data_IF_411548808432
#
_entry.id   IF_411548808432
#
_cell.length_a   1.000
_cell.length_b   1.000
_cell.length_c   1.000
_cell.angle_alpha   90.00
_cell.angle_beta   90.00
_cell.angle_gamma   90.00
#
_symmetry.space_group_name_H-M   'P 1'
#
loop_
_entity.id
_entity.type
_entity.pdbx_description
1 polymer ?
#
# COMPACT_ATOMS: atom_id res chain seq x y z
N UNK A 1 0.79 24.82 -22.06
CA UNK A 1 1.83 24.44 -21.86
C UNK A 1 3.12 25.54 -21.44
N UNK A 2 4.06 25.21 -21.08
CA UNK A 2 4.84 25.90 -20.61
C UNK A 2 6.47 26.55 -21.26
N UNK A 3 6.37 27.95 -21.68
CA UNK A 3 7.74 28.33 -22.62
C UNK A 3 9.03 28.45 -21.38
N UNK A 4 9.88 27.46 -21.77
CA UNK A 4 11.19 27.42 -21.19
C UNK A 4 12.26 28.54 -21.41
N UNK A 5 11.39 29.28 -22.70
CA UNK A 5 12.20 30.90 -22.66
C UNK A 5 11.61 31.76 -21.62
N UNK A 6 10.51 31.92 -21.96
CA UNK A 6 10.03 33.37 -21.31
C UNK A 6 9.52 32.93 -19.90
N UNK A 7 9.90 31.56 -19.64
CA UNK A 7 9.14 30.82 -18.02
C UNK A 7 7.62 31.25 -17.95
N UNK A 8 6.89 31.17 -19.01
CA UNK A 8 5.65 31.50 -19.01
C UNK A 8 4.60 30.33 -19.34
N UNK A 9 3.56 29.96 -18.60
CA UNK A 9 2.06 29.55 -18.83
C UNK A 9 1.43 29.64 -20.23
N UNK A 10 0.69 29.03 -21.05
CA UNK A 10 0.21 29.65 -22.53
C UNK A 10 -0.49 28.47 -22.99
N UNK A 11 -1.93 28.82 -23.50
CA UNK A 11 -2.90 27.49 -24.00
C UNK A 11 -2.26 27.65 -25.24
N UNK A 12 -1.93 26.12 -25.52
CA UNK A 12 -1.43 25.66 -27.25
C UNK A 12 -2.43 26.19 -28.20
N UNK A 13 -3.83 25.84 -27.97
CA UNK A 13 -5.10 26.26 -29.06
C UNK A 13 -5.05 27.65 -29.05
N UNK A 14 -5.29 28.17 -28.18
CA UNK A 14 -5.62 29.95 -28.30
C UNK A 14 -3.94 30.71 -28.34
N UNK A 15 -2.97 30.44 -28.01
CA UNK A 15 -1.83 30.92 -27.80
C UNK A 15 -1.88 31.96 -26.56
N UNK A 16 -3.08 32.08 -25.63
CA UNK A 16 -2.83 32.80 -25.03
C UNK A 16 -2.06 32.60 -23.51
N UNK A 17 -1.57 33.53 -22.91
CA UNK A 17 -1.26 33.77 -21.51
C UNK A 17 -2.16 33.13 -20.58
N UNK A 18 -1.93 31.90 -19.78
CA UNK A 18 -2.77 31.35 -18.61
C UNK A 18 -2.08 32.28 -17.40
N UNK A 19 -2.83 33.51 -17.11
CA UNK A 19 -2.97 34.14 -15.78
C UNK A 19 -3.34 32.98 -14.78
N UNK A 20 -3.17 32.70 -13.48
CA UNK A 20 -4.07 32.08 -13.01
C UNK A 20 -2.81 30.50 -12.37
N UNK A 21 -3.65 29.42 -11.72
CA UNK A 21 -3.16 28.22 -11.33
C UNK A 21 -2.11 28.02 -12.72
N UNK A 22 -0.77 27.42 -11.95
CA UNK A 22 -0.28 26.91 -12.89
C UNK A 22 -0.22 25.17 -13.59
N UNK A 23 -0.72 24.87 -14.72
CA UNK A 23 -1.13 23.78 -15.02
C UNK A 23 -0.05 22.55 -14.96
N UNK A 24 0.15 21.52 -14.41
CA UNK A 24 0.86 20.59 -14.61
C UNK A 24 1.50 20.41 -16.17
N UNK A 25 2.39 20.91 -16.30
CA UNK A 25 3.47 20.72 -16.83
C UNK A 25 4.97 19.93 -16.57
N UNK A 26 5.25 18.65 -17.80
CA UNK A 26 6.77 17.86 -17.40
C UNK A 26 7.71 18.76 -17.54
N UNK A 27 7.90 19.67 -18.05
CA UNK A 27 8.62 20.69 -18.80
C UNK A 27 9.19 21.92 -17.46
N UNK A 28 8.43 22.14 -17.22
CA UNK A 28 8.31 23.01 -15.88
C UNK A 28 8.82 22.69 -15.09
N UNK A 29 8.31 21.67 -14.41
CA UNK A 29 8.30 20.74 -13.46
C UNK A 29 10.10 20.24 -13.61
N UNK A 30 10.58 20.15 -14.59
CA UNK A 30 12.16 19.48 -14.84
C UNK A 30 12.80 20.80 -14.86
N UNK A 31 12.32 22.26 -14.61
CA UNK A 31 13.09 23.16 -15.00
C UNK A 31 13.01 23.30 -13.52
N UNK A 32 11.96 23.55 -12.34
CA UNK A 32 12.35 23.47 -11.31
C UNK A 32 13.02 22.72 -10.54
N UNK A 33 12.69 21.83 -10.94
CA UNK A 33 13.83 20.56 -10.12
C UNK A 33 14.96 21.04 -10.64
N UNK A 34 15.34 20.87 -11.52
CA UNK A 34 16.87 21.86 -12.09
C UNK A 34 17.36 22.83 -11.22
N UNK A 35 16.29 24.16 -11.02
CA UNK A 35 16.38 25.06 -10.16
C UNK A 35 17.14 24.98 -8.63
N UNK A 36 16.65 23.89 -8.06
CA UNK A 36 16.76 23.38 -6.86
C UNK A 36 15.69 23.37 -6.25
N UNK A 37 14.34 23.98 -6.51
CA UNK A 37 13.26 24.21 -6.04
C UNK A 37 12.26 23.68 -6.98
N UNK A 38 11.36 22.65 -6.16
CA UNK A 38 10.58 21.89 -6.87
C UNK A 38 9.08 21.87 -6.30
N UNK A 39 8.71 23.15 -5.52
CA UNK A 39 7.38 23.17 -4.08
C UNK A 39 6.81 21.67 -5.10
N UNK A 40 6.02 21.36 -3.99
CA UNK A 40 4.66 20.42 -4.45
C UNK A 40 3.71 21.71 -4.67
N UNK A 41 2.86 20.80 -5.72
CA UNK A 41 1.40 21.76 -6.05
C UNK A 41 0.44 21.87 -4.78
N UNK A 42 0.09 23.17 -4.40
CA UNK A 42 -1.24 23.56 -3.91
C UNK A 42 -2.11 22.51 -4.34
N UNK A 43 -2.09 21.89 -3.10
CA UNK A 43 -3.30 20.66 -3.00
C UNK A 43 -2.79 19.63 -3.55
N UNK A 44 -1.38 19.30 -3.83
CA UNK A 44 -0.68 17.89 -3.80
C UNK A 44 -1.01 17.42 -2.37
N UNK A 45 -1.56 16.36 -2.57
CA UNK A 45 -1.49 15.11 -1.27
C UNK A 45 -0.27 14.44 -1.81
N UNK A 46 0.77 14.32 -1.17
CA UNK A 46 1.85 13.21 -0.67
C UNK A 46 1.07 11.67 -1.04
N UNK A 47 2.38 10.83 -1.68
CA UNK A 47 1.40 9.56 -1.17
C UNK A 47 1.85 9.70 0.28
N UNK A 48 1.24 9.94 1.23
CA UNK A 48 1.19 10.52 2.24
C UNK A 48 2.18 9.53 3.46
N UNK A 49 1.85 8.14 2.99
CA UNK A 49 1.78 7.29 3.58
C UNK A 49 0.89 6.45 4.27
N UNK A 50 1.05 6.04 5.36
CA UNK A 50 -0.60 5.60 6.12
C UNK A 50 -0.41 7.03 6.83
N UNK A 51 -2.07 7.52 7.17
CA UNK A 51 -2.17 8.43 8.14
C UNK A 51 -1.67 8.07 9.23
N UNK A 52 -1.22 9.28 10.08
CA UNK A 52 -0.90 9.02 11.74
C UNK A 52 -2.35 8.46 12.78
N UNK A 53 -1.86 7.63 13.20
CA UNK A 53 -3.30 7.28 14.22
C UNK A 53 -3.72 8.38 14.68
N UNK A 54 -3.40 9.63 15.20
CA UNK A 54 -3.63 11.14 15.74
C UNK A 54 -4.56 11.68 14.70
N UNK A 55 -3.89 11.49 13.76
CA UNK A 55 -4.54 12.81 13.01
C UNK A 55 -6.28 11.74 12.60
N UNK A 56 -6.38 10.66 12.27
CA UNK A 56 -7.64 9.31 12.15
C UNK A 56 -8.69 9.54 13.61
N UNK A 57 -8.13 9.32 14.59
CA UNK A 57 -8.88 9.63 15.97
C UNK A 57 -8.73 10.52 16.23
N UNK A 58 -8.57 11.94 15.67
CA UNK A 58 -8.75 13.28 16.15
C UNK A 58 -9.98 13.93 15.36
N UNK A 59 -9.97 13.12 13.81
CA UNK A 59 -10.86 13.57 13.19
C UNK A 59 -12.21 12.58 13.47
N UNK A 60 -12.05 11.33 14.13
CA UNK A 60 -13.21 10.68 14.30
C UNK A 60 -13.79 11.46 15.52
N UNK A 61 -13.06 11.67 16.79
CA UNK A 61 -13.31 12.37 17.68
C UNK A 61 -14.13 13.77 17.52
N UNK A 62 -13.80 14.66 16.39
CA UNK A 62 -14.58 15.43 16.27
C UNK A 62 -15.80 15.32 15.49
N UNK A 63 -15.86 14.52 14.58
CA UNK A 63 -16.97 13.85 13.97
C UNK A 63 -18.36 13.00 14.97
N UNK A 64 -17.88 12.53 15.82
CA UNK A 64 -18.60 11.73 16.75
C UNK A 64 -19.00 13.03 18.30
N UNK A 65 -18.16 14.16 18.15
CA UNK A 65 -18.79 15.04 19.68
C UNK A 65 -19.36 15.80 18.85
N UNK A 66 -19.36 16.52 17.52
CA UNK A 66 -20.40 16.98 17.07
C UNK A 66 -21.81 16.85 17.21
N UNK A 67 -21.90 15.53 17.44
CA UNK A 67 -23.60 14.50 17.51
C UNK A 67 -24.00 15.10 19.12
N UNK A 68 -25.70 15.52 19.04
CA UNK A 68 -26.16 15.32 20.58
C UNK A 68 -25.60 14.27 21.08
N UNK A 69 -25.40 12.94 20.77
CA UNK A 69 -25.32 11.56 21.33
C UNK A 69 -24.36 10.70 20.65
N UNK A 70 -23.41 10.00 21.43
CA UNK A 70 -22.46 8.91 20.52
C UNK A 70 -23.25 7.61 20.93
N UNK A 71 -23.61 6.64 19.40
CA UNK A 71 -24.14 5.78 19.79
C UNK A 71 -23.08 4.21 20.09
N UNK A 72 -23.20 3.08 20.62
CA UNK A 72 -22.53 2.04 20.33
C UNK A 72 -21.40 1.66 19.14
N UNK A 73 -22.60 1.37 18.30
CA UNK A 73 -22.30 1.31 16.47
C UNK A 73 -21.26 2.05 16.01
N UNK A 74 -21.60 3.42 16.12
CA UNK A 74 -20.66 4.77 16.35
C UNK A 74 -18.78 4.21 16.63
N UNK A 75 -19.02 3.76 18.07
CA UNK A 75 -17.85 3.83 18.91
C UNK A 75 -16.83 2.00 18.31
N UNK A 76 -17.94 1.36 18.23
CA UNK A 76 -17.59 0.10 16.89
C UNK A 76 -16.72 0.31 16.41
N UNK A 77 -17.36 0.89 15.43
CA UNK A 77 -16.79 1.66 14.31
C UNK A 77 -15.41 2.33 13.95
N UNK A 78 -15.23 3.57 15.00
CA UNK A 78 -14.23 4.64 14.74
C UNK A 78 -13.39 3.13 15.80
N UNK A 79 -13.53 2.75 16.59
CA UNK A 79 -12.42 1.52 16.77
C UNK A 79 -11.76 0.80 15.84
N UNK A 80 -12.73 0.01 15.09
CA UNK A 80 -12.13 -0.76 13.72
C UNK A 80 -11.61 0.07 12.43
N UNK A 81 -11.63 1.63 12.46
CA UNK A 81 -11.31 2.14 11.94
C UNK A 81 -9.46 2.49 12.28
N UNK A 82 -9.43 2.63 13.45
CA UNK A 82 -8.47 2.76 14.26
C UNK A 82 -7.64 1.34 14.26
N UNK A 83 -8.51 0.35 14.03
CA UNK A 83 -7.34 -0.90 14.27
C UNK A 83 -7.02 -1.31 12.81
N UNK A 84 -7.56 -0.51 11.78
CA UNK A 84 -7.28 -1.04 10.33
C UNK A 84 -6.58 -0.41 9.82
N UNK A 85 -5.97 1.79 10.69
CA UNK A 85 -5.23 1.78 10.45
C UNK A 85 -3.71 1.23 10.67
N UNK A 86 -3.59 0.47 11.82
CA UNK A 86 -2.74 -0.17 13.11
C UNK A 86 -2.41 -1.35 11.32
N UNK A 87 -3.42 -1.86 11.32
CA UNK A 87 -3.07 -3.18 9.92
C UNK A 87 -2.95 -3.31 8.83
N UNK A 88 -3.12 -1.60 8.41
CA UNK A 88 -2.24 -1.32 7.11
C UNK A 88 -1.15 -1.05 7.39
N UNK A 89 -0.85 -0.27 8.04
CA UNK A 89 0.83 -0.06 8.86
C UNK A 89 1.63 -1.10 9.24
N UNK A 90 1.14 -1.83 9.71
CA UNK A 90 1.78 -3.43 9.81
C UNK A 90 2.05 -3.67 8.35
N UNK A 91 0.84 -4.01 7.67
CA UNK A 91 1.16 -4.33 6.27
C UNK A 91 2.44 -3.64 5.08
N UNK A 92 2.06 -2.58 5.64
CA UNK A 92 3.19 -2.03 4.77
C UNK A 92 4.37 -2.27 5.02
N UNK A 93 4.46 -2.24 6.80
CA UNK A 93 6.48 -2.34 6.80
C UNK A 93 6.74 -3.85 7.42
N UNK A 94 5.82 -4.54 7.81
CA UNK A 94 6.29 -5.66 7.66
C UNK A 94 5.77 -7.10 6.77
N UNK A 95 4.39 -7.10 6.29
CA UNK A 95 3.81 -8.03 5.71
C UNK A 95 4.67 -8.05 4.38
N UNK A 96 3.96 -6.99 3.73
CA UNK A 96 4.53 -6.78 2.32
C UNK A 96 5.77 -7.10 2.39
N UNK A 97 7.24 -6.74 3.05
CA UNK A 97 8.42 -7.29 2.89
C UNK A 97 8.24 -8.49 2.82
N UNK A 98 7.79 -9.55 3.65
CA UNK A 98 8.40 -10.79 3.25
C UNK A 98 7.24 -11.64 2.17
N UNK A 99 6.92 -10.91 0.97
CA UNK A 99 6.30 -11.46 -0.18
C UNK A 99 6.71 -10.32 -1.19
N UNK A 100 7.85 -10.48 -1.64
CA UNK A 100 8.56 -9.64 -2.35
C UNK A 100 7.31 -9.82 -4.42
N UNK A 101 6.94 -8.57 -4.19
CA UNK A 101 6.25 -9.00 -6.14
C UNK A 101 7.56 -9.03 -7.21
N UNK A 102 8.54 -8.67 -7.26
CA UNK A 102 9.69 -8.83 -7.98
C UNK A 102 10.80 -9.43 -7.01
N UNK A 103 11.29 -10.50 -7.68
CA UNK A 103 12.15 -11.33 -7.58
C UNK A 103 13.34 -11.50 -8.53
N UNK A 104 14.99 -10.73 -8.44
CA UNK A 104 15.52 -10.61 -9.13
C UNK A 104 16.01 -12.54 -9.77
N UNK A 105 15.36 -13.32 -10.59
CA UNK A 105 15.32 -14.32 -10.70
C UNK A 105 16.92 -14.84 -11.44
N UNK A 106 17.83 -13.54 -11.92
CA UNK A 106 18.85 -14.12 -12.35
C UNK A 106 20.09 -14.56 -11.20
N UNK A 107 19.35 -13.46 -9.97
CA UNK A 107 20.48 -13.38 -8.86
C UNK A 107 20.00 -14.75 -7.71
N UNK A 108 18.39 -15.18 -7.92
CA UNK A 108 17.95 -16.08 -7.14
C UNK A 108 18.49 -17.42 -6.47
N UNK A 109 19.28 -17.80 -7.69
CA UNK A 109 20.66 -18.94 -7.24
C UNK A 109 22.06 -18.95 -8.24
N UNK A 110 22.05 -17.43 -8.34
CA UNK A 110 23.79 -17.49 -8.23
C UNK A 110 24.50 -17.45 -7.57
N UNK A 111 24.42 -17.69 -6.34
CA UNK A 111 25.20 -18.26 -5.20
C UNK A 111 25.35 -19.95 -5.24
N UNK A 112 24.10 -20.40 -5.65
CA UNK A 112 24.04 -21.77 -5.94
C UNK A 112 24.80 -22.49 -7.58
N UNK A 113 24.32 -21.99 -8.00
CA UNK A 113 25.28 -22.04 -9.35
C UNK A 113 26.85 -21.69 -9.36
N UNK A 114 27.46 -20.53 -8.22
CA UNK A 114 28.95 -20.81 -8.08
C UNK A 114 29.29 -21.86 -6.70
N UNK A 115 28.32 -22.17 -5.96
CA UNK A 115 28.86 -23.42 -5.10
C UNK A 115 29.17 -24.60 -6.53
N UNK A 116 28.36 -24.83 -7.09
CA UNK A 116 27.93 -25.80 -7.77
C UNK A 116 29.51 -26.27 -8.44
N UNK A 117 29.76 -25.15 -9.30
CA UNK A 117 30.95 -25.02 -10.00
C UNK A 117 32.41 -25.15 -9.36
N UNK A 118 32.35 -24.55 -8.05
CA UNK A 118 33.89 -24.66 -7.45
C UNK A 118 33.81 -26.08 -7.04
N UNK A 119 32.66 -27.05 -6.76
CA UNK A 119 32.48 -28.32 -6.24
C UNK A 119 32.15 -28.07 -4.61
N UNK A 120 31.71 -27.43 -4.42
CA UNK A 120 31.37 -27.26 -2.92
C UNK A 120 30.12 -27.85 -2.93
N UNK A 121 29.45 -28.14 -3.92
CA UNK A 121 28.01 -28.96 -3.56
C UNK A 121 27.58 -29.88 -4.68
N UNK A 122 26.57 -30.77 -4.54
CA UNK A 122 26.69 -32.23 -5.43
C UNK A 122 25.49 -31.56 -6.35
N UNK A 123 25.39 -32.45 -7.27
CA UNK A 123 24.17 -32.47 -8.42
C UNK A 123 22.77 -32.73 -8.00
N UNK A 124 22.39 -33.30 -6.95
CA UNK A 124 21.19 -33.68 -6.34
C UNK A 124 20.85 -32.74 -5.55
N UNK A 125 21.93 -31.75 -4.51
CA UNK A 125 21.74 -30.83 -3.47
C UNK A 125 21.82 -29.87 -4.20
N UNK A 126 22.07 -29.22 -5.34
CA UNK A 126 21.81 -28.34 -5.91
C UNK A 126 20.20 -28.18 -6.97
N UNK A 127 20.24 -29.34 -7.59
CA UNK A 127 18.87 -29.07 -7.92
C UNK A 127 17.51 -29.12 -7.02
N UNK A 128 18.15 -29.88 -6.01
CA UNK A 128 16.85 -29.90 -5.21
C UNK A 128 16.53 -28.63 -4.39
N UNK A 129 17.59 -27.48 -4.28
CA UNK A 129 18.11 -26.06 -3.78
C UNK A 129 17.25 -25.13 -4.51
N UNK A 130 17.76 -25.69 -6.02
CA UNK A 130 17.31 -24.67 -6.81
C UNK A 130 15.64 -25.01 -7.16
N UNK A 131 15.32 -25.94 -6.97
CA UNK A 131 13.60 -26.20 -7.19
C UNK A 131 13.00 -25.35 -5.78
N UNK A 132 13.64 -25.50 -4.65
CA UNK A 132 12.99 -25.16 -3.56
C UNK A 132 12.78 -23.71 -3.62
N UNK A 133 14.11 -22.82 -4.04
CA UNK A 133 13.92 -21.30 -3.83
C UNK A 133 13.01 -20.79 -4.91
N UNK A 134 12.97 -21.56 -6.14
CA UNK A 134 12.10 -21.03 -7.19
C UNK A 134 10.32 -20.93 -6.60
N UNK A 135 9.88 -22.27 -6.50
CA UNK A 135 9.01 -22.49 -5.88
C UNK A 135 8.46 -21.39 -4.42
N UNK A 136 9.34 -20.98 -3.95
CA UNK A 136 8.95 -20.11 -2.68
C UNK A 136 8.82 -18.68 -3.82
N UNK A 137 9.93 -18.22 -4.46
CA UNK A 137 9.67 -17.09 -5.10
C UNK A 137 8.48 -16.79 -5.84
N UNK A 138 7.75 -17.82 -6.69
CA UNK A 138 6.66 -18.11 -7.48
C UNK A 138 5.23 -17.97 -6.60
N UNK A 139 5.42 -18.69 -5.49
CA UNK A 139 4.68 -18.13 -4.25
C UNK A 139 4.46 -17.06 -3.21
N UNK A 140 5.68 -16.64 -3.49
CA UNK A 140 5.87 -15.32 -2.67
C UNK A 140 4.98 -14.05 -3.83
N UNK A 141 5.44 -14.08 -5.06
CA UNK A 141 4.84 -13.34 -6.34
C UNK A 141 3.52 -13.72 -6.55
N UNK A 142 2.93 -14.95 -5.94
CA UNK A 142 1.46 -15.00 -5.69
C UNK A 142 1.09 -14.06 -4.99
N UNK A 143 1.61 -14.28 -3.53
CA UNK A 143 0.60 -13.73 -2.52
C UNK A 143 1.06 -12.07 -2.37
N UNK A 144 2.40 -11.21 -2.96
CA UNK A 144 2.80 -10.21 -3.19
C UNK A 144 1.95 -9.05 -3.56
N UNK A 145 1.11 -9.25 -4.60
CA UNK A 145 0.47 -8.41 -5.16
C UNK A 145 -1.00 -8.10 -4.28
N UNK A 146 -1.23 -9.53 -3.63
CA UNK A 146 -2.63 -9.07 -3.23
C UNK A 146 -2.03 -8.24 -1.70
N UNK A 147 -1.15 -8.61 -1.32
CA UNK A 147 -0.54 -7.60 -0.25
C UNK A 147 -0.35 -6.11 -0.32
N UNK A 148 -0.03 -6.07 -1.53
CA UNK A 148 0.65 -4.41 -1.38
C UNK A 148 -1.02 -3.77 -2.51
N UNK A 149 -1.67 -4.77 -3.21
CA UNK A 149 -3.28 -3.72 -3.27
C UNK A 149 -3.46 -3.99 -1.75
N UNK A 150 -3.93 -4.37 -1.05
CA UNK A 150 -4.50 -4.23 0.11
C UNK A 150 -3.36 -3.09 1.41
N UNK A 151 -2.47 -2.92 0.99
CA UNK A 151 -1.64 -1.97 1.31
C UNK A 151 -2.00 -0.38 0.90
N UNK A 152 -2.10 -0.24 -0.22
CA UNK A 152 -2.56 0.78 -1.15
C UNK A 152 -3.73 1.35 -1.33
N UNK A 153 -4.55 0.31 -1.54
CA UNK A 153 -6.23 0.07 -1.55
C UNK A 153 -6.42 1.24 -0.06
N UNK A 154 -5.78 0.40 1.17
CA UNK A 154 -6.32 0.45 2.49
C UNK A 154 -5.46 1.97 3.38
N UNK A 155 -4.82 2.53 2.69
CA UNK A 155 -4.17 3.58 2.29
C UNK A 155 -4.54 4.73 1.73
N UNK A 156 -5.35 4.67 0.63
CA UNK A 156 -6.38 5.36 0.08
C UNK A 156 -7.65 5.49 1.01
N UNK A 157 -8.31 4.38 1.64
CA UNK A 157 -9.39 4.73 2.10
C UNK A 157 -9.38 5.22 3.62
N UNK A 158 -7.97 5.17 4.19
CA UNK A 158 -7.78 5.40 5.37
C UNK A 158 -6.83 6.90 5.52
N UNK A 159 -6.59 7.42 4.39
CA UNK A 159 -6.88 9.27 3.91
C UNK A 159 -8.02 9.48 3.52
N UNK A 160 -9.20 8.79 3.24
CA UNK A 160 -10.18 9.57 3.76
C UNK A 160 -10.54 9.09 4.30
N UNK A 161 -10.39 8.67 5.73
CA UNK A 161 -10.81 8.75 6.90
C UNK A 161 -10.20 9.89 7.78
N UNK A 162 -9.26 10.62 7.57
CA UNK A 162 -8.53 11.63 7.94
C UNK A 162 -9.15 13.03 8.00
N UNK A 163 -10.49 12.96 7.05
CA UNK A 163 -10.85 14.19 6.59
C UNK A 163 -12.66 13.97 6.70
N UNK A 164 -13.05 13.00 6.96
CA UNK A 164 -14.62 12.93 7.25
C UNK A 164 -14.81 14.37 7.96
N UNK A 165 -16.73 14.39 7.11
CA UNK A 165 -17.01 15.18 7.77
C UNK A 165 -18.48 14.90 8.70
N UNK A 166 -18.94 13.81 8.06
CA UNK A 166 -19.79 13.17 9.32
C UNK A 166 -19.52 11.80 9.59
N UNK A 167 -20.67 11.29 10.25
CA UNK A 167 -20.68 9.67 11.16
C UNK A 167 -21.34 8.72 9.44
N UNK A 168 -22.07 9.72 9.10
CA UNK A 168 -22.29 8.75 7.37
C UNK A 168 -21.22 8.14 6.64
N UNK A 169 -20.44 9.37 6.57
CA UNK A 169 -19.18 9.02 6.01
C UNK A 169 -18.19 7.98 6.43
N UNK A 170 -17.88 8.13 8.17
CA UNK A 170 -17.38 7.17 9.03
C UNK A 170 -17.76 5.40 8.17
N UNK A 171 -19.25 5.57 8.46
CA UNK A 171 -19.92 3.48 8.44
C UNK A 171 -19.41 3.30 6.60
N UNK A 172 -19.64 4.28 6.03
CA UNK A 172 -19.54 4.57 4.58
C UNK A 172 -17.62 3.67 4.34
N UNK A 173 -16.46 4.58 5.01
CA UNK A 173 -15.63 4.64 5.26
C UNK A 173 -15.33 2.80 5.85
N UNK A 174 -15.80 2.83 6.86
CA UNK A 174 -15.92 1.47 7.05
C UNK A 174 -16.27 -0.10 6.83
N UNK A 175 -17.35 0.63 6.00
CA UNK A 175 -17.88 -1.26 4.93
C UNK A 175 -17.28 -0.79 3.54
N UNK A 176 -16.13 0.01 3.18
CA UNK A 176 -15.50 0.25 2.26
C UNK A 176 -13.90 -0.80 2.13
N UNK A 177 -14.00 -0.74 3.37
CA UNK A 177 -12.68 -1.51 4.62
C UNK A 177 -12.79 -3.08 4.56
N UNK A 178 -13.95 -3.28 5.27
CA UNK A 178 -14.87 -4.56 5.37
C UNK A 178 -14.69 -5.51 3.93
N UNK A 179 -15.16 -4.74 3.01
CA UNK A 179 -15.53 -5.21 1.63
C UNK A 179 -13.77 -5.70 1.34
N UNK A 180 -12.89 -4.32 1.38
CA UNK A 180 -11.42 -4.55 1.09
C UNK A 180 -10.98 -5.96 1.94
N UNK A 181 -11.24 -5.91 2.69
CA UNK A 181 -10.38 -7.50 4.18
C UNK A 181 -11.36 -8.55 3.15
N UNK A 182 -12.51 -8.57 3.33
CA UNK A 182 -12.92 -9.74 2.44
C UNK A 182 -12.12 -10.68 1.14
N UNK A 183 -12.42 -9.67 0.41
CA UNK A 183 -11.23 -9.80 -1.34
C UNK A 183 -10.18 -10.10 -0.89
N UNK A 184 -9.27 -9.58 -0.23
CA UNK A 184 -8.29 -9.93 0.28
C UNK A 184 -8.04 -11.18 0.81
N UNK A 185 -8.81 -11.57 2.02
CA UNK A 185 -9.05 -13.28 2.02
C UNK A 185 -9.19 -14.11 1.12
N UNK A 186 -10.05 -13.45 0.71
CA UNK A 186 -10.65 -14.73 -0.67
C UNK A 186 -9.75 -14.57 -1.12
N UNK A 187 -8.92 -13.90 -2.35
CA UNK A 187 -7.83 -14.12 -2.86
C UNK A 187 -6.60 -14.96 -2.78
N UNK A 188 -6.56 -15.14 -0.91
CA UNK A 188 -5.24 -15.59 -0.40
C UNK A 188 -5.67 -16.64 -0.22
N UNK A 189 -7.07 -17.18 -0.27
CA UNK A 189 -7.70 -18.96 0.05
C UNK A 189 -7.37 -18.80 -1.32
N UNK A 190 -8.23 -18.17 -2.35
CA UNK A 190 -7.42 -19.18 -3.61
C UNK A 190 -5.94 -19.07 -4.27
N UNK A 191 -4.99 -18.67 -3.67
CA UNK A 191 -3.57 -18.82 -3.67
C UNK A 191 -3.10 -20.07 -2.82
N UNK A 192 -3.47 -20.29 -2.22
CA UNK A 192 -3.46 -21.01 -0.87
C UNK A 192 -4.16 -22.69 -1.45
N UNK A 193 -5.09 -22.62 -1.92
CA UNK A 193 -5.67 -23.90 -2.94
C UNK A 193 -4.81 -24.23 -4.06
N UNK A 194 -4.24 -23.47 -4.48
CA UNK A 194 -3.22 -23.22 -5.95
C UNK A 194 -2.41 -24.04 -5.65
N UNK A 195 -0.90 -23.31 -4.28
CA UNK A 195 -0.48 -24.21 -4.11
C UNK A 195 -0.60 -24.66 -3.07
N UNK A 196 -1.49 -25.13 -2.50
CA UNK A 196 -1.37 -26.02 -1.24
C UNK A 196 -0.39 -25.76 -0.11
N UNK A 197 -0.59 -24.43 0.04
CA UNK A 197 0.67 -23.16 1.17
C UNK A 197 -0.38 -22.76 2.07
N UNK A 198 0.13 -22.65 3.23
CA UNK A 198 -0.43 -21.46 4.15
C UNK A 198 0.04 -20.20 3.84
N UNK A 199 -1.57 -19.62 3.75
CA UNK A 199 -1.39 -18.11 3.34
C UNK A 199 -1.37 -17.04 4.62
N UNK A 200 -0.78 -15.59 4.84
CA UNK A 200 -1.42 -14.68 5.65
C UNK A 200 -2.85 -14.82 5.49
N UNK A 201 -3.60 -14.17 6.93
CA UNK A 201 -4.71 -14.14 6.84
C UNK A 201 -5.10 -12.92 7.72
N UNK A 202 -6.06 -12.23 7.16
CA UNK A 202 -6.76 -10.77 8.11
C UNK A 202 -8.21 -11.27 8.85
N UNK A 203 -7.33 -11.57 10.37
CA UNK A 203 -8.52 -11.70 11.38
C UNK A 203 -9.85 -10.63 11.40
N UNK A 204 -10.52 -11.31 12.37
CA UNK A 204 -11.85 -10.08 12.43
C UNK A 204 -11.52 -8.73 13.29
N UNK A 205 -10.30 -8.90 14.39
CA UNK A 205 -9.71 -7.65 15.02
C UNK A 205 -8.72 -6.66 14.26
N UNK A 206 -8.46 -6.98 12.80
CA UNK A 206 -7.79 -6.39 11.70
C UNK A 206 -6.36 -6.77 12.21
N UNK A 207 -6.07 -7.58 12.15
CA UNK A 207 -4.33 -8.03 12.61
C UNK A 207 -4.27 -9.07 11.84
N UNK A 208 -3.02 -9.25 11.46
CA UNK A 208 -2.99 -10.52 10.61
C UNK A 208 -2.17 -11.54 10.96
N UNK A 209 -2.54 -13.35 10.33
CA UNK A 209 -2.31 -14.13 11.15
C UNK A 209 -0.95 -14.19 10.33
N UNK A 210 -0.03 -15.07 10.40
CA UNK A 210 1.33 -15.64 9.37
C UNK A 210 0.85 -16.64 9.59
N UNK A 211 1.63 -18.36 8.78
CA UNK A 211 1.55 -18.89 8.83
C UNK A 211 2.70 -19.68 9.83
N UNK A 212 3.47 -18.90 9.59
CA UNK A 212 5.08 -19.48 10.61
C UNK A 212 5.30 -18.64 11.96
N UNK A 213 3.99 -17.88 12.20
CA UNK A 213 4.58 -16.87 13.25
C UNK A 213 3.50 -17.19 14.77
N UNK A 214 3.92 -18.04 15.42
CA UNK A 214 2.95 -18.15 16.89
C UNK A 214 1.90 -16.66 17.48
N UNK A 215 2.86 -15.65 17.04
CA UNK A 215 1.99 -14.35 17.50
C UNK A 215 1.07 -13.66 15.85
N UNK A 216 -0.04 -13.30 16.81
CA UNK A 216 -0.22 -12.84 14.96
C UNK A 216 0.06 -11.24 15.40
N UNK A 217 0.07 -10.29 14.50
CA UNK A 217 1.02 -8.91 13.96
C UNK A 217 -0.12 -7.70 13.87
#
# INVERSE_FOLDING_TARGET
MWCAHCHVFWNWDSGEIIRGRAPHNPDHRNWLVRGGTAPRELGDVPCGGVPTYETIHNNLTSILWAGAYVTNDQIIVANALLAARNCVQNAHMVVRPLFPVVTNQEMLCHDLRIGFLLGDMSKEKFEATVNQRVSKSEFQAAVGPIIEMFTFSGIDILMKASSLETTAQMFECYFELMALKEMVNYELARVSGEYGRKVPVLIETWQWKLPHRSRVL
#
